data_IF_703989306423
#
_entry.id   IF_703989306423
#
_cell.length_a   1.000
_cell.length_b   1.000
_cell.length_c   1.000
_cell.angle_alpha   90.00
_cell.angle_beta   90.00
_cell.angle_gamma   90.00
#
_symmetry.space_group_name_H-M   'P 1'
#
loop_
_entity.id
_entity.type
_entity.pdbx_description
1 polymer ?
#
# COMPACT_ATOMS: atom_id res chain seq x y z
N UNK A 1 25.39 30.18 31.46
CA UNK A 1 24.40 29.75 30.06
C UNK A 1 23.01 29.99 30.45
N UNK A 2 22.69 31.48 30.41
CA UNK A 2 21.00 31.12 30.73
C UNK A 2 20.26 31.36 29.33
N UNK A 3 19.71 30.27 29.04
CA UNK A 3 19.35 29.86 27.63
C UNK A 3 17.74 30.16 28.16
N UNK A 4 17.27 31.33 27.77
CA UNK A 4 15.38 31.68 28.13
C UNK A 4 14.74 30.37 28.06
N UNK A 5 14.46 30.26 29.27
CA UNK A 5 13.46 29.34 29.67
C UNK A 5 12.24 29.64 28.33
N UNK A 6 12.11 31.00 28.65
CA UNK A 6 10.71 31.56 27.92
C UNK A 6 10.98 31.11 26.50
N UNK A 7 11.34 30.79 25.96
CA UNK A 7 11.35 30.92 24.22
C UNK A 7 11.05 29.07 24.16
N UNK A 8 11.25 28.32 24.81
CA UNK A 8 10.59 26.96 25.31
C UNK A 8 9.27 26.67 25.32
N UNK A 9 8.25 28.02 26.07
CA UNK A 9 6.98 27.98 26.28
C UNK A 9 6.05 27.98 25.39
N UNK A 10 6.46 28.43 24.13
CA UNK A 10 5.54 28.85 22.56
C UNK A 10 6.43 27.90 21.79
N UNK A 11 6.51 26.80 22.31
CA UNK A 11 7.17 25.90 21.37
C UNK A 11 6.08 24.94 20.98
N UNK A 12 5.78 24.74 20.31
CA UNK A 12 4.43 24.09 19.39
C UNK A 12 3.19 24.18 20.03
N UNK A 13 2.11 25.11 19.52
CA UNK A 13 0.84 25.26 20.34
C UNK A 13 -0.49 24.28 20.52
N UNK A 14 -0.33 23.14 19.33
CA UNK A 14 -0.49 21.91 19.44
C UNK A 14 -0.29 21.41 20.82
N UNK A 15 0.95 21.26 20.78
CA UNK A 15 1.64 21.01 22.89
C UNK A 15 0.49 21.65 23.75
N UNK A 16 0.16 22.66 23.56
CA UNK A 16 0.56 24.00 24.49
C UNK A 16 -1.35 24.01 24.75
N UNK A 17 -1.99 23.39 23.92
CA UNK A 17 -3.19 23.00 24.94
C UNK A 17 -2.99 22.26 25.43
N UNK A 18 -2.40 21.71 25.94
CA UNK A 18 -1.72 21.00 27.21
C UNK A 18 -0.79 22.05 28.40
N UNK A 19 -0.60 23.30 27.61
CA UNK A 19 -0.11 24.41 28.79
C UNK A 19 -0.67 24.37 29.98
N UNK A 20 -2.47 24.77 29.41
CA UNK A 20 -3.25 23.87 30.87
C UNK A 20 -2.84 22.83 31.36
N UNK A 21 -2.16 22.20 31.20
CA UNK A 21 -1.87 20.22 31.80
C UNK A 21 -1.12 19.58 31.01
N UNK A 22 0.14 20.16 30.59
CA UNK A 22 1.29 19.56 30.09
C UNK A 22 1.48 17.91 30.45
N UNK A 23 0.64 17.50 31.42
CA UNK A 23 0.13 15.70 31.71
C UNK A 23 -1.04 15.78 31.23
N UNK A 24 -1.53 16.06 30.15
CA UNK A 24 -3.10 16.04 29.86
C UNK A 24 -2.61 14.50 29.43
N UNK A 25 -2.64 13.23 30.04
CA UNK A 25 -2.94 11.70 29.83
C UNK A 25 -3.15 11.22 28.57
N UNK A 26 -4.65 12.18 28.90
CA UNK A 26 -5.16 12.06 27.65
C UNK A 26 -4.99 12.79 26.19
N UNK A 27 -4.39 12.93 26.01
CA UNK A 27 -3.07 13.65 24.46
C UNK A 27 -2.94 12.95 23.90
N UNK A 28 -3.15 11.79 22.66
CA UNK A 28 -2.54 10.97 22.22
C UNK A 28 -1.44 10.94 21.73
N UNK A 29 -0.92 12.83 21.73
CA UNK A 29 0.40 12.78 20.56
C UNK A 29 1.64 12.73 22.15
N UNK A 30 1.21 12.91 23.16
CA UNK A 30 2.18 13.05 24.38
C UNK A 30 2.73 11.43 24.75
N UNK A 31 1.88 10.40 23.94
CA UNK A 31 2.12 9.34 24.25
C UNK A 31 3.17 8.90 23.18
N UNK A 32 2.88 9.34 21.56
CA UNK A 32 3.80 8.86 20.67
C UNK A 32 5.10 9.79 20.73
N UNK A 33 5.43 10.66 21.59
CA UNK A 33 6.52 11.63 21.96
C UNK A 33 7.84 10.30 22.27
N UNK A 34 9.03 10.75 22.20
CA UNK A 34 10.13 9.74 22.23
C UNK A 34 10.31 9.31 23.96
N UNK A 35 10.25 7.94 24.33
CA UNK A 35 10.53 7.79 25.93
C UNK A 35 11.48 8.70 27.11
N UNK A 36 10.67 9.53 27.75
CA UNK A 36 11.50 10.46 28.37
C UNK A 36 11.13 9.70 29.56
N UNK A 37 11.98 10.10 30.39
CA UNK A 37 11.34 10.27 31.99
C UNK A 37 9.67 10.50 32.20
N UNK A 38 9.73 11.75 31.59
CA UNK A 38 8.65 12.12 31.89
C UNK A 38 6.98 11.50 31.00
N UNK A 39 7.55 10.90 29.86
CA UNK A 39 6.32 10.42 29.21
C UNK A 39 6.09 8.83 30.21
N UNK A 40 6.82 8.57 30.99
CA UNK A 40 6.80 7.11 31.45
C UNK A 40 6.37 7.02 33.02
N UNK A 41 6.36 8.81 33.58
CA UNK A 41 5.63 8.85 34.60
C UNK A 41 3.89 9.52 34.41
N UNK A 42 4.05 9.95 32.93
CA UNK A 42 2.39 10.25 32.53
C UNK A 42 1.75 9.05 32.62
N UNK A 43 2.36 8.00 31.54
CA UNK A 43 1.74 7.17 30.95
C UNK A 43 2.08 5.56 31.35
N UNK A 44 2.98 6.10 32.84
CA UNK A 44 3.18 4.41 32.97
C UNK A 44 4.44 2.79 32.20
N UNK A 45 5.34 2.68 33.20
CA UNK A 45 6.25 1.85 32.18
C UNK A 45 5.50 0.70 31.56
N UNK A 46 4.47 0.28 31.92
CA UNK A 46 3.75 -0.73 30.91
C UNK A 46 3.20 -0.49 29.79
N UNK A 47 3.59 0.61 28.97
CA UNK A 47 3.48 1.07 28.10
C UNK A 47 4.25 1.08 26.82
N UNK A 48 5.65 0.72 27.34
CA UNK A 48 6.85 0.75 26.31
C UNK A 48 7.02 -0.54 25.50
N UNK A 49 5.81 -2.18 25.44
CA UNK A 49 5.93 -3.02 24.31
C UNK A 49 4.50 -3.09 24.47
N UNK A 50 3.86 -2.45 24.96
CA UNK A 50 2.12 -3.23 24.79
C UNK A 50 0.84 -2.36 24.71
N UNK A 51 1.64 -0.81 24.49
CA UNK A 51 0.44 -0.07 24.22
C UNK A 51 1.19 0.95 23.69
N UNK A 52 1.38 1.82 24.15
CA UNK A 52 1.61 3.39 24.04
C UNK A 52 2.91 3.88 23.27
N UNK A 53 4.14 3.34 23.22
CA UNK A 53 5.46 4.15 22.92
C UNK A 53 5.29 4.31 21.26
N UNK A 54 6.27 5.47 21.14
CA UNK A 54 6.70 5.83 19.61
C UNK A 54 6.77 4.68 18.50
N UNK A 55 7.43 3.54 18.75
CA UNK A 55 7.41 2.23 18.27
C UNK A 55 6.43 1.86 17.71
N UNK A 56 5.34 1.77 18.47
CA UNK A 56 4.01 1.00 18.06
C UNK A 56 3.09 1.49 16.69
N UNK A 57 2.77 0.29 16.27
CA UNK A 57 1.79 0.65 15.25
C UNK A 57 0.78 1.93 15.61
N UNK A 58 -0.11 1.75 16.52
CA UNK A 58 -1.21 2.71 17.07
C UNK A 58 -0.41 4.26 16.39
N UNK A 59 0.82 4.58 17.64
CA UNK A 59 1.44 5.29 17.53
C UNK A 59 2.01 5.94 16.03
N UNK A 60 2.46 5.26 15.21
CA UNK A 60 2.69 5.43 13.97
C UNK A 60 1.71 5.71 13.14
N UNK A 61 0.49 5.04 13.28
CA UNK A 61 -0.29 5.52 12.34
C UNK A 61 -1.10 7.14 12.83
N UNK A 62 -1.44 6.77 14.20
CA UNK A 62 -1.89 8.02 14.77
C UNK A 62 -1.02 9.48 14.25
N UNK A 63 0.32 8.94 14.55
CA UNK A 63 0.76 10.01 14.11
C UNK A 63 1.03 10.75 12.56
N UNK A 64 0.95 9.38 12.00
CA UNK A 64 0.55 9.42 10.04
C UNK A 64 -0.62 10.17 9.83
N UNK A 65 -1.74 9.62 10.61
CA UNK A 65 -3.25 10.38 9.84
C UNK A 65 -2.83 11.86 10.59
N UNK A 66 -2.30 12.26 11.68
CA UNK A 66 -2.45 13.65 12.58
C UNK A 66 -1.35 14.43 11.56
N UNK A 67 -1.23 14.19 10.96
CA UNK A 67 0.54 14.90 10.44
C UNK A 67 -0.19 14.84 9.15
N UNK A 68 -0.74 13.95 8.10
CA UNK A 68 -1.40 13.63 6.77
C UNK A 68 -2.81 14.79 6.75
N UNK A 69 -3.78 14.89 8.02
CA UNK A 69 -4.38 16.57 7.82
C UNK A 69 -3.81 17.78 7.21
N UNK A 70 -3.06 18.28 8.29
CA UNK A 70 -2.19 19.37 8.21
C UNK A 70 -0.73 18.57 9.16
N UNK A 71 0.31 19.89 8.16
CA UNK A 71 1.75 19.54 8.56
C UNK A 71 1.71 20.81 9.27
N UNK A 72 2.08 20.36 10.91
CA UNK A 72 2.45 21.82 11.65
C UNK A 72 3.36 21.68 12.15
N UNK A 73 4.00 22.65 12.95
CA UNK A 73 4.88 22.51 14.18
C UNK A 73 5.63 20.91 14.43
N UNK A 74 4.62 20.89 14.83
CA UNK A 74 4.50 19.35 15.92
C UNK A 74 5.20 18.13 14.93
N UNK A 75 4.59 18.11 13.72
CA UNK A 75 5.20 17.23 12.78
C UNK A 75 6.19 17.66 12.15
N UNK A 76 6.77 18.60 11.82
CA UNK A 76 7.95 19.14 11.73
C UNK A 76 9.43 19.28 13.03
N UNK A 77 8.77 19.05 14.03
CA UNK A 77 9.77 19.11 15.40
C UNK A 77 10.17 17.35 15.13
N UNK A 78 8.55 16.81 15.02
CA UNK A 78 8.88 15.22 14.81
C UNK A 78 9.48 14.70 14.32
N UNK A 79 9.69 15.32 12.97
CA UNK A 79 10.57 14.42 11.91
C UNK A 79 12.17 15.20 12.03
N UNK A 80 12.26 15.88 12.44
CA UNK A 80 13.64 16.77 12.43
C UNK A 80 14.61 15.56 14.21
N UNK A 81 13.80 16.08 15.20
CA UNK A 81 14.27 15.65 16.01
C UNK A 81 14.35 13.88 16.62
N UNK A 82 13.39 13.51 15.71
CA UNK A 82 13.38 11.54 15.81
C UNK A 82 14.17 10.90 14.88
N UNK A 83 15.63 10.98 15.57
CA UNK A 83 16.94 10.49 14.74
C UNK A 83 16.78 8.88 15.01
N UNK A 84 16.16 8.31 15.65
CA UNK A 84 15.97 6.69 16.12
C UNK A 84 15.66 5.64 14.59
N UNK A 85 16.65 5.12 14.62
CA UNK A 85 16.43 4.01 13.59
C UNK A 85 16.17 2.63 13.94
N UNK A 86 16.33 2.36 15.23
CA UNK A 86 16.52 0.91 16.22
C UNK A 86 15.20 0.36 15.69
N UNK A 87 13.95 0.40 15.27
CA UNK A 87 12.77 0.13 14.78
C UNK A 87 12.26 0.17 13.33
N UNK A 88 11.40 -0.98 12.97
CA UNK A 88 10.87 -1.10 11.32
C UNK A 88 9.83 -0.35 11.50
N UNK A 89 9.27 -0.07 10.48
CA UNK A 89 8.14 0.78 10.25
C UNK A 89 6.94 -0.19 10.31
N UNK A 90 5.90 -0.02 11.11
CA UNK A 90 5.39 -0.89 11.55
C UNK A 90 3.98 -0.73 11.10
N UNK A 91 3.54 1.03 11.29
CA UNK A 91 2.77 1.41 10.29
C UNK A 91 2.78 1.40 8.54
N UNK A 92 3.91 1.03 7.97
CA UNK A 92 3.72 0.49 6.39
C UNK A 92 2.92 0.09 6.04
N UNK A 93 1.87 0.86 5.44
CA UNK A 93 0.60 -0.15 5.02
C UNK A 93 1.42 -0.88 3.59
N UNK A 94 1.57 -0.95 3.45
CA UNK A 94 2.58 -1.84 1.91
C UNK A 94 4.10 -2.00 2.40
N UNK A 95 4.31 -2.93 3.35
CA UNK A 95 5.34 -3.75 3.83
C UNK A 95 6.44 -4.04 3.03
N UNK A 96 5.88 -4.69 1.91
CA UNK A 96 6.83 -5.27 0.68
C UNK A 96 7.17 -4.15 -0.17
N UNK A 97 6.56 -3.33 -0.77
CA UNK A 97 7.15 -2.58 -1.69
C UNK A 97 8.05 -1.53 -0.60
N UNK A 98 8.03 -1.34 1.08
CA UNK A 98 8.80 -0.54 1.08
C UNK A 98 9.96 -1.57 1.74
N UNK A 99 9.92 -2.43 2.17
CA UNK A 99 10.92 -3.30 2.59
C UNK A 99 11.95 -3.58 1.03
N UNK A 100 11.42 -3.91 0.17
CA UNK A 100 12.33 -3.45 -1.37
C UNK A 100 12.40 -2.75 -1.49
N UNK A 101 11.82 -1.81 -1.76
CA UNK A 101 13.05 -0.29 -1.57
C UNK A 101 14.19 0.43 -0.74
N UNK A 102 13.54 -0.30 0.59
CA UNK A 102 14.69 0.08 1.17
C UNK A 102 15.98 -0.83 0.81
N UNK A 103 16.08 -2.08 0.71
CA UNK A 103 16.91 -3.24 0.02
C UNK A 103 17.67 -2.84 -1.33
N UNK A 104 16.82 -2.15 -2.39
CA UNK A 104 17.30 -1.58 -3.56
C UNK A 104 18.44 -0.15 -3.06
N UNK A 105 17.82 0.11 -2.03
CA UNK A 105 18.99 1.67 -1.66
C UNK A 105 19.84 0.60 -0.73
N UNK A 106 19.92 -0.44 -0.79
CA UNK A 106 21.22 -0.70 -0.18
C UNK A 106 20.99 -0.57 1.57
N UNK A 107 19.91 -1.27 2.09
CA UNK A 107 19.79 -1.36 3.31
C UNK A 107 19.00 0.30 3.94
N UNK A 108 18.69 1.08 3.35
CA UNK A 108 18.65 1.87 3.61
C UNK A 108 17.78 2.41 5.31
N UNK A 109 18.33 2.52 6.45
CA UNK A 109 17.33 2.16 7.50
C UNK A 109 17.15 4.18 8.01
N UNK A 110 15.71 4.60 7.47
CA UNK A 110 15.16 5.53 7.93
C UNK A 110 14.91 5.83 9.53
N UNK A 111 15.14 6.83 9.35
CA UNK A 111 14.63 7.43 11.09
C UNK A 111 13.48 7.15 11.24
N UNK A 112 12.87 7.24 12.02
CA UNK A 112 11.31 7.11 12.68
C UNK A 112 10.67 9.10 12.69
N UNK A 113 11.43 9.65 12.27
CA UNK A 113 11.00 10.89 11.54
C UNK A 113 10.72 11.29 10.21
N UNK A 114 11.61 10.53 9.66
CA UNK A 114 11.45 10.04 7.83
C UNK A 114 10.70 9.16 7.97
N UNK A 115 10.50 7.91 8.37
CA UNK A 115 9.20 7.17 8.84
C UNK A 115 7.72 7.92 8.83
N UNK A 116 7.37 8.84 9.59
CA UNK A 116 6.47 9.73 9.56
C UNK A 116 5.93 10.37 8.53
N UNK A 117 7.06 10.86 7.89
CA UNK A 117 7.05 11.64 6.30
C UNK A 117 6.53 10.46 5.54
N UNK A 118 6.82 9.14 5.14
CA UNK A 118 6.94 8.49 4.78
C UNK A 118 5.14 7.82 4.78
N UNK A 119 5.21 7.95 6.02
CA UNK A 119 3.67 7.26 5.86
C UNK A 119 2.50 7.79 6.13
N UNK A 120 3.00 9.08 6.35
CA UNK A 120 2.41 10.63 5.95
C UNK A 120 1.91 10.70 4.42
N UNK A 121 2.76 10.85 3.67
CA UNK A 121 2.84 11.14 2.10
C UNK A 121 2.11 9.61 2.03
N UNK A 122 2.27 8.31 1.95
CA UNK A 122 2.02 7.64 1.59
C UNK A 122 0.14 7.69 1.73
N UNK A 123 -0.28 7.93 3.02
CA UNK A 123 -1.51 8.07 3.25
C UNK A 123 -2.24 9.08 2.45
N UNK A 124 -1.57 10.56 2.27
CA UNK A 124 -1.92 11.13 1.11
C UNK A 124 -2.49 10.87 -0.34
N UNK A 125 -1.51 10.10 -0.56
CA UNK A 125 -1.17 10.22 -1.96
C UNK A 125 -1.58 8.75 -2.78
N UNK A 126 -2.00 7.71 -1.68
CA UNK A 126 -2.04 6.42 -2.30
C UNK A 126 -3.13 6.16 -1.71
N UNK A 127 -3.95 5.15 -2.41
CA UNK A 127 -5.28 4.49 -1.61
C UNK A 127 -5.13 2.77 -2.19
N UNK A 128 -5.29 1.89 -1.05
CA UNK A 128 -5.60 0.89 -1.08
C UNK A 128 -6.63 0.09 -0.90
N UNK A 129 -7.38 0.25 -2.24
CA UNK A 129 -8.88 -0.52 -1.48
C UNK A 129 -9.18 -1.23 -1.60
N UNK A 130 -8.14 -2.53 -1.42
CA UNK A 130 -8.66 -3.59 -1.83
C UNK A 130 -7.78 -4.58 -0.31
N UNK A 131 -7.17 -3.09 0.84
CA UNK A 131 -6.84 -3.47 1.92
C UNK A 131 -7.68 -3.52 3.15
N UNK A 132 -8.52 -4.48 3.71
CA UNK A 132 -9.18 -3.75 4.62
C UNK A 132 -8.81 -2.68 5.86
N UNK A 133 -9.63 -2.08 6.04
CA UNK A 133 -9.70 -1.05 7.13
C UNK A 133 -10.32 -1.36 8.29
N UNK A 134 -9.78 -1.44 9.65
CA UNK A 134 -10.33 -0.97 10.76
C UNK A 134 -10.09 -0.06 11.52
N UNK A 135 -11.22 0.43 11.84
CA UNK A 135 -11.24 1.52 12.97
C UNK A 135 -10.86 1.35 14.44
N UNK A 136 -10.49 1.48 15.31
CA UNK A 136 -10.37 1.30 16.62
C UNK A 136 -9.81 2.55 17.29
N UNK A 137 -9.91 3.01 18.87
CA UNK A 137 -10.02 3.87 19.48
C UNK A 137 -7.98 3.74 19.62
N UNK A 138 -7.85 5.11 19.51
CA UNK A 138 -6.11 5.01 20.11
C UNK A 138 -5.61 4.51 21.08
N UNK A 139 -6.68 4.71 22.39
CA UNK A 139 -6.25 3.97 23.41
C UNK A 139 -7.96 4.03 23.84
N UNK A 140 -8.15 2.28 23.94
CA UNK A 140 -9.45 1.95 24.87
C UNK A 140 -9.64 2.13 25.97
N UNK A 141 -8.87 2.45 26.58
CA UNK A 141 -8.93 2.43 28.09
C UNK A 141 -9.41 4.17 28.36
N UNK A 142 -9.58 5.06 27.90
CA UNK A 142 -9.97 6.41 27.51
C UNK A 142 -10.95 6.70 26.83
N UNK A 143 -12.16 7.10 27.10
CA UNK A 143 -13.40 7.33 26.88
C UNK A 143 -13.52 8.23 25.45
N UNK A 144 -12.55 9.27 25.64
CA UNK A 144 -12.58 10.39 24.51
C UNK A 144 -11.07 10.08 23.18
N UNK A 145 -10.95 8.54 23.81
CA UNK A 145 -9.57 8.68 22.55
C UNK A 145 -10.01 8.80 20.94
N UNK A 146 -9.04 9.56 20.07
CA UNK A 146 -9.26 9.73 19.37
C UNK A 146 -9.69 8.19 18.33
N UNK A 147 -10.12 7.72 17.41
CA UNK A 147 -10.21 6.84 16.81
C UNK A 147 -9.01 7.02 15.80
N UNK A 148 -8.69 5.12 15.35
CA UNK A 148 -7.04 5.48 14.52
C UNK A 148 -7.75 4.60 13.34
N UNK A 149 -7.40 4.40 11.86
CA UNK A 149 -7.23 3.35 10.91
C UNK A 149 -6.33 2.34 11.33
N UNK A 150 -6.16 1.20 11.32
CA UNK A 150 -5.81 0.66 10.74
C UNK A 150 -5.70 -0.47 9.81
N UNK A 151 -4.56 -0.96 8.82
CA UNK A 151 -4.67 -1.18 7.97
C UNK A 151 -4.17 -3.01 8.12
N UNK A 152 -5.27 -3.73 7.70
CA UNK A 152 -5.65 -5.30 8.11
C UNK A 152 -4.63 -6.26 7.77
N UNK A 153 -4.43 -6.05 6.17
CA UNK A 153 -3.10 -7.05 5.24
C UNK A 153 -1.94 -6.42 5.47
N UNK A 154 -1.29 -7.60 5.46
CA UNK A 154 0.23 -7.76 5.35
C UNK A 154 0.40 -7.70 3.09
N UNK A 155 -0.59 -7.86 2.80
CA UNK A 155 -1.03 -8.66 1.29
C UNK A 155 -0.93 -7.72 0.57
N UNK A 156 0.07 -7.51 -0.29
CA UNK A 156 0.07 -6.24 -1.61
C UNK A 156 -0.91 -6.52 -2.44
N UNK A 157 -1.90 -5.73 -2.19
CA UNK A 157 -3.14 -5.14 -3.08
C UNK A 157 -2.59 -4.43 -4.00
N UNK A 158 -3.36 -4.13 -5.42
CA UNK A 158 -2.96 -3.32 -6.44
C UNK A 158 -3.38 -1.56 -5.81
N UNK A 159 -2.43 -0.78 -5.67
CA UNK A 159 -3.10 0.55 -5.39
C UNK A 159 -3.34 1.46 -6.46
N UNK A 160 -3.91 2.94 -6.02
CA UNK A 160 -4.14 4.11 -6.87
C UNK A 160 -4.03 5.09 -6.01
N UNK A 161 -3.30 5.63 -7.19
CA UNK A 161 -2.99 7.11 -7.00
C UNK A 161 -3.98 8.28 -6.35
N UNK A 162 -4.18 8.91 -5.81
CA UNK A 162 -5.30 9.70 -5.30
C UNK A 162 -5.48 11.30 -6.06
N UNK A 163 -6.23 11.93 -5.94
CA UNK A 163 -6.04 13.03 -6.84
C UNK A 163 -5.08 14.31 -5.77
N UNK A 164 -4.02 14.48 -6.09
CA UNK A 164 -3.16 15.76 -5.70
C UNK A 164 -3.51 17.12 -6.26
N UNK A 165 -3.66 18.08 -5.28
CA UNK A 165 -3.64 19.34 -6.20
C UNK A 165 -2.80 20.25 -5.59
N UNK A 166 -2.25 21.00 -6.18
CA UNK A 166 -1.54 22.20 -5.99
C UNK A 166 0.11 21.49 -5.85
N UNK A 167 0.79 20.28 -6.43
CA UNK A 167 1.86 19.81 -7.00
C UNK A 167 2.92 20.73 -6.80
N UNK A 168 2.87 22.13 -6.94
CA UNK A 168 4.54 22.77 -6.90
C UNK A 168 4.21 23.61 -5.81
N UNK A 169 3.24 23.32 -4.50
CA UNK A 169 3.11 23.97 -3.80
C UNK A 169 2.66 23.25 -2.64
N UNK A 170 2.63 21.81 -2.46
CA UNK A 170 2.04 21.02 -1.85
C UNK A 170 2.96 20.69 -0.81
N UNK A 171 3.17 20.97 0.37
CA UNK A 171 4.22 20.84 1.54
C UNK A 171 4.32 19.55 2.16
N UNK A 172 3.67 18.28 1.71
CA UNK A 172 3.98 17.30 1.46
C UNK A 172 4.73 16.69 0.70
N UNK A 173 4.61 16.78 -1.00
CA UNK A 173 5.39 16.75 -2.29
C UNK A 173 6.45 17.07 -1.56
N UNK A 174 7.17 18.43 -1.12
CA UNK A 174 8.33 18.92 -0.91
C UNK A 174 8.92 18.22 -0.06
N UNK A 175 8.62 18.13 1.33
CA UNK A 175 8.90 16.97 2.15
C UNK A 175 8.84 15.30 1.84
N UNK A 176 8.33 14.84 0.61
CA UNK A 176 8.57 13.59 0.14
C UNK A 176 9.95 13.90 -0.76
N UNK A 177 9.76 14.65 -1.89
CA UNK A 177 11.39 14.93 -2.54
C UNK A 177 12.44 15.20 -2.06
N UNK A 178 12.67 16.20 -0.16
CA UNK A 178 13.54 16.10 0.48
C UNK A 178 14.43 15.09 0.78
N UNK A 179 12.94 13.95 1.45
CA UNK A 179 13.00 12.68 2.23
C UNK A 179 12.98 11.55 1.38
N UNK A 180 13.29 11.75 -0.15
CA UNK A 180 13.85 10.77 -1.09
C UNK A 180 13.94 9.46 -0.79
N UNK A 181 15.11 9.01 -0.12
CA UNK A 181 15.28 7.67 0.48
C UNK A 181 13.98 6.71 1.17
N UNK A 182 13.64 7.34 2.37
CA UNK A 182 12.87 7.08 2.96
C UNK A 182 11.55 6.98 2.70
N UNK A 183 11.11 7.72 1.35
CA UNK A 183 9.81 7.60 0.83
C UNK A 183 10.18 7.29 -0.77
N UNK A 184 11.01 6.56 -1.18
CA UNK A 184 11.08 5.95 -2.33
C UNK A 184 10.23 5.26 -2.45
N UNK A 185 9.93 4.14 -2.41
CA UNK A 185 8.62 3.24 -2.65
C UNK A 185 7.66 4.14 -3.26
N UNK A 186 6.87 5.25 -2.19
CA UNK A 186 5.57 6.12 -2.68
C UNK A 186 6.13 6.97 -4.18
N UNK A 187 7.08 7.27 -4.17
CA UNK A 187 7.70 8.26 -5.19
C UNK A 187 7.88 7.29 -6.56
N UNK A 188 8.53 5.95 -6.66
CA UNK A 188 8.52 5.05 -7.28
C UNK A 188 6.72 4.68 -8.12
N UNK A 189 6.09 4.12 -6.81
CA UNK A 189 4.30 4.38 -7.53
C UNK A 189 3.90 5.50 -7.73
N UNK A 190 4.33 6.63 -7.23
CA UNK A 190 3.51 8.06 -8.19
C UNK A 190 4.27 7.74 -9.64
N UNK A 191 5.58 7.51 -10.02
CA UNK A 191 6.11 7.42 -11.17
C UNK A 191 5.42 6.34 -11.87
N UNK A 192 5.39 5.19 -11.70
CA UNK A 192 4.91 4.18 -12.48
C UNK A 192 3.07 4.69 -12.86
N UNK A 193 2.74 5.65 -11.75
CA UNK A 193 1.08 5.71 -12.30
C UNK A 193 1.23 6.64 -13.65
N UNK A 194 2.12 7.69 -13.24
CA UNK A 194 2.55 9.10 -14.15
C UNK A 194 3.17 8.32 -15.55
N UNK A 195 3.97 7.36 -15.44
CA UNK A 195 4.09 6.70 -17.04
C UNK A 195 3.13 5.85 -17.49
N UNK A 196 1.95 5.17 -16.43
CA UNK A 196 1.37 4.17 -17.32
C UNK A 196 0.04 5.20 -17.61
N UNK A 197 -0.36 6.81 -17.51
CA UNK A 197 -1.38 7.54 -17.73
C UNK A 197 -2.36 7.33 -16.74
N UNK A 198 -2.22 6.81 -15.40
CA UNK A 198 -3.21 6.52 -14.26
C UNK A 198 -4.24 8.14 -14.30
N UNK A 199 -5.38 8.15 -14.38
CA UNK A 199 -6.55 9.09 -14.62
C UNK A 199 -6.19 10.22 -13.43
N UNK A 200 -5.72 9.99 -12.07
CA UNK A 200 -4.98 10.93 -11.14
C UNK A 200 -3.30 11.37 -11.68
N UNK A 201 -2.82 11.51 -12.47
CA UNK A 201 -1.25 11.65 -12.71
C UNK A 201 -1.66 12.56 -13.95
N UNK A 202 -2.78 13.34 -14.50
CA UNK A 202 -2.39 14.21 -15.34
C UNK A 202 -1.87 15.36 -14.76
N UNK A 203 -2.21 15.88 -13.76
CA UNK A 203 -1.64 17.30 -13.18
C UNK A 203 0.19 17.16 -12.81
N UNK A 204 0.61 16.01 -13.26
CA UNK A 204 2.31 15.92 -12.34
C UNK A 204 2.93 16.29 -13.76
N UNK A 205 2.40 16.94 -14.88
CA UNK A 205 2.16 17.75 -16.35
C UNK A 205 3.06 19.09 -15.98
N UNK A 206 4.11 19.25 -16.13
CA UNK A 206 4.30 20.28 -15.76
C UNK A 206 4.84 20.74 -14.38
N UNK A 207 5.27 19.91 -13.63
CA UNK A 207 4.99 19.86 -12.01
C UNK A 207 7.03 19.59 -11.82
N UNK A 208 7.05 19.54 -10.58
CA UNK A 208 8.13 19.31 -9.41
C UNK A 208 8.32 18.30 -9.88
N UNK A 209 7.24 17.56 -9.69
CA UNK A 209 6.89 16.04 -9.75
C UNK A 209 7.35 15.79 -11.06
N UNK A 210 7.38 15.84 -12.17
CA UNK A 210 7.79 15.34 -13.21
C UNK A 210 9.16 16.20 -13.72
N UNK A 211 9.74 17.07 -13.36
CA UNK A 211 10.70 17.80 -13.15
C UNK A 211 11.75 16.28 -12.35
N UNK A 212 11.68 15.82 -11.45
CA UNK A 212 12.01 14.52 -10.31
C UNK A 212 12.10 13.79 -10.90
N UNK A 213 11.01 13.20 -11.97
CA UNK A 213 11.04 11.89 -12.29
C UNK A 213 12.21 11.95 -13.82
N UNK A 214 11.71 13.08 -14.75
CA UNK A 214 12.88 13.14 -15.78
C UNK A 214 14.32 12.97 -15.00
N UNK A 215 15.01 13.79 -14.24
CA UNK A 215 15.95 14.23 -13.32
C UNK A 215 16.42 12.64 -12.97
N UNK A 216 15.33 11.73 -12.53
CA UNK A 216 15.84 10.58 -11.81
C UNK A 216 15.21 9.05 -12.68
N UNK A 217 15.02 9.32 -13.63
CA UNK A 217 14.18 8.09 -14.85
C UNK A 217 15.12 6.94 -14.73
N UNK A 218 16.11 7.23 -14.80
CA UNK A 218 17.24 6.14 -14.81
C UNK A 218 17.17 5.18 -13.68
N UNK A 219 16.91 5.86 -12.39
CA UNK A 219 16.90 4.92 -11.08
C UNK A 219 15.56 4.41 -10.89
N UNK A 220 14.60 4.86 -11.70
CA UNK A 220 13.32 5.09 -11.17
C UNK A 220 12.84 3.61 -11.94
N UNK A 221 12.90 3.67 -13.35
CA UNK A 221 13.12 2.51 -14.55
C UNK A 221 13.75 1.26 -13.94
N UNK A 222 14.70 1.61 -13.39
CA UNK A 222 15.86 0.34 -13.02
C UNK A 222 15.10 -0.56 -11.89
N UNK A 223 14.48 0.53 -10.94
CA UNK A 223 13.74 0.04 -9.38
C UNK A 223 12.39 -0.64 -9.93
N UNK A 224 11.76 -0.49 -10.93
CA UNK A 224 10.44 -0.74 -11.46
C UNK A 224 10.55 -2.29 -11.92
N UNK A 225 11.92 -2.18 -12.68
CA UNK A 225 12.25 -3.53 -14.02
C UNK A 225 13.40 -4.51 -12.57
N UNK A 226 13.42 -4.15 -11.43
CA UNK A 226 14.27 -4.71 -10.60
C UNK A 226 14.27 -6.58 -10.57
N UNK A 227 14.64 -7.41 -11.49
CA UNK A 227 13.93 -8.45 -11.05
C UNK A 227 14.02 -9.04 -9.47
N UNK A 228 12.73 -9.13 -9.39
CA UNK A 228 12.61 -10.13 -7.70
C UNK A 228 13.34 -11.15 -7.58
N UNK A 229 13.38 -11.91 -8.87
CA UNK A 229 14.57 -13.42 -8.42
C UNK A 229 15.93 -13.22 -8.04
N UNK A 230 16.70 -11.75 -8.37
CA UNK A 230 17.92 -11.41 -7.05
C UNK A 230 17.66 -11.53 -5.67
N UNK A 231 16.18 -11.39 -5.23
CA UNK A 231 16.23 -11.57 -3.62
C UNK A 231 16.00 -12.96 -3.52
N UNK A 232 15.55 -13.56 -4.26
CA UNK A 232 15.57 -15.10 -3.69
C UNK A 232 16.84 -15.75 -3.60
N UNK A 233 17.94 -15.13 -4.06
CA UNK A 233 19.18 -15.57 -4.15
C UNK A 233 20.06 -15.27 -2.59
N UNK A 234 19.34 -14.57 -1.83
CA UNK A 234 19.67 -14.02 -0.93
C UNK A 234 19.48 -14.75 0.20
N UNK A 235 17.95 -15.40 0.36
CA UNK A 235 17.45 -15.69 1.27
C UNK A 235 17.63 -17.20 0.68
N UNK A 236 18.40 -17.51 -0.48
CA UNK A 236 18.60 -19.03 -0.44
C UNK A 236 20.35 -19.14 0.32
N UNK A 237 20.80 -18.04 0.10
CA UNK A 237 22.32 -17.67 0.59
C UNK A 237 22.48 -18.12 2.28
N UNK A 238 20.86 -17.35 2.87
CA UNK A 238 21.20 -17.89 4.19
C UNK A 238 20.26 -18.60 4.72
N UNK A 239 19.38 -19.47 3.80
CA UNK A 239 18.93 -20.89 4.14
C UNK A 239 19.72 -22.44 3.59
N UNK A 240 20.71 -21.82 2.97
CA UNK A 240 22.13 -23.41 2.59
C UNK A 240 22.72 -23.72 3.88
N UNK A 241 21.88 -23.95 4.96
CA UNK A 241 22.30 -25.32 5.83
C UNK A 241 21.05 -25.40 6.16
N UNK A 242 21.15 -26.69 5.81
CA UNK A 242 19.88 -27.93 5.26
C UNK A 242 19.07 -27.81 4.82
N UNK A 243 18.71 -28.28 3.41
CA UNK A 243 18.37 -30.16 3.25
C UNK A 243 18.56 -30.09 1.94
N UNK A 244 18.69 -31.34 1.57
CA UNK A 244 18.37 -31.98 -0.11
C UNK A 244 16.96 -31.74 -0.63
N UNK A 245 16.49 -31.79 -1.56
CA UNK A 245 15.51 -32.71 -2.04
C UNK A 245 15.08 -31.76 -3.56
N UNK A 246 14.71 -32.63 -4.40
CA UNK A 246 14.45 -32.64 -5.83
C UNK A 246 13.31 -32.39 -6.71
N UNK A 247 14.16 -31.78 -7.58
CA UNK A 247 12.73 -30.95 -8.45
C UNK A 247 11.85 -32.01 -9.32
N UNK A 248 10.59 -31.45 -9.30
CA UNK A 248 9.83 -31.54 -10.08
C UNK A 248 9.14 -30.25 -10.30
N UNK A 249 9.02 -30.06 -12.09
CA UNK A 249 9.03 -28.61 -12.66
C UNK A 249 7.55 -27.84 -12.43
N UNK A 250 7.27 -27.15 -11.87
CA UNK A 250 5.96 -26.65 -11.32
C UNK A 250 5.87 -25.29 -12.03
N UNK A 251 4.41 -25.41 -12.98
CA UNK A 251 4.31 -24.60 -13.80
C UNK A 251 3.81 -23.43 -12.80
N UNK A 252 4.34 -21.99 -13.27
CA UNK A 252 4.13 -20.62 -12.35
C UNK A 252 3.44 -19.66 -13.13
N UNK A 253 2.42 -19.48 -12.30
CA UNK A 253 2.28 -17.79 -13.27
C UNK A 253 1.18 -17.73 -14.11
N UNK A 254 0.08 -17.45 -13.95
CA UNK A 254 -0.83 -16.89 -15.04
C UNK A 254 -1.65 -15.39 -14.50
N UNK A 255 -1.75 -14.78 -15.72
CA UNK A 255 -2.52 -13.56 -14.79
C UNK A 255 -4.26 -13.82 -15.00
N UNK A 256 -4.92 -13.57 -14.39
CA UNK A 256 -6.39 -13.66 -14.74
C UNK A 256 -6.88 -12.14 -15.01
N UNK A 257 -7.90 -11.43 -16.36
CA UNK A 257 -8.05 -9.82 -15.80
C UNK A 257 -9.80 -9.92 -16.09
N UNK A 258 -10.02 -9.18 -15.08
CA UNK A 258 -11.78 -9.19 -15.26
C UNK A 258 -11.63 -7.34 -16.32
N UNK A 259 -12.66 -7.38 -17.50
CA UNK A 259 -12.45 -6.21 -18.37
C UNK A 259 -14.43 -6.33 -18.05
N UNK A 260 -14.85 -5.05 -17.25
CA UNK A 260 -16.62 -4.62 -17.34
C UNK A 260 -16.60 -3.56 -18.84
N UNK A 261 -17.35 -3.73 -19.49
CA UNK A 261 -17.31 -2.47 -20.64
C UNK A 261 -18.71 -2.08 -19.98
N UNK A 262 -18.83 -1.03 -19.35
CA UNK A 262 -19.98 -0.04 -19.99
C UNK A 262 -19.95 0.21 -21.27
N UNK A 263 -21.16 1.12 -21.81
CA UNK A 263 -21.30 2.19 -22.84
C UNK A 263 -21.00 3.52 -22.46
N UNK A 264 -20.03 3.98 -21.70
CA UNK A 264 -19.14 4.77 -21.50
C UNK A 264 -18.16 5.48 -20.83
N UNK A 265 -17.40 4.10 -20.19
CA UNK A 265 -15.84 3.82 -19.67
C UNK A 265 -15.70 2.49 -19.90
N UNK A 266 -14.25 1.97 -19.71
CA UNK A 266 -13.18 0.84 -19.88
C UNK A 266 -12.47 0.41 -18.84
N UNK A 267 -12.66 -0.34 -17.61
CA UNK A 267 -11.70 -0.56 -16.38
C UNK A 267 -11.03 -2.05 -16.95
N UNK A 268 -10.07 -2.44 -16.41
CA UNK A 268 -9.71 -3.68 -16.90
C UNK A 268 -9.03 -3.82 -15.17
N UNK A 269 -9.03 -5.05 -14.63
CA UNK A 269 -8.26 -5.74 -13.22
C UNK A 269 -7.48 -6.83 -13.43
N UNK A 270 -5.84 -6.62 -13.00
CA UNK A 270 -5.44 -7.85 -13.40
C UNK A 270 -4.95 -8.37 -12.33
N UNK A 271 -5.22 -9.87 -11.75
CA UNK A 271 -4.79 -10.45 -10.78
C UNK A 271 -3.85 -11.55 -10.93
N UNK A 272 -2.83 -11.82 -10.33
CA UNK A 272 -1.77 -13.06 -9.99
C UNK A 272 -2.30 -13.66 -9.11
N UNK A 273 -2.95 -15.59 -9.86
CA UNK A 273 -3.13 -16.40 -9.24
C UNK A 273 -2.07 -17.75 -9.00
N UNK A 274 -2.19 -18.84 -8.72
CA UNK A 274 -1.62 -19.99 -9.16
C UNK A 274 -2.97 -20.92 -9.15
N UNK A 275 -2.87 -21.85 -9.34
CA UNK A 275 -3.39 -23.28 -10.27
C UNK A 275 -4.74 -23.37 -9.24
N UNK A 276 -5.87 -22.99 -8.56
CA UNK A 276 -6.49 -22.77 -7.62
C UNK A 276 -7.12 -21.44 -7.48
N UNK A 277 -8.66 -21.87 -6.81
CA UNK A 277 -9.72 -21.79 -6.88
C UNK A 277 -9.87 -19.87 -6.90
N UNK A 278 -10.18 -18.97 -7.75
CA UNK A 278 -10.58 -17.79 -7.61
C UNK A 278 -11.99 -17.71 -6.56
N UNK A 279 -11.82 -17.05 -5.45
CA UNK A 279 -13.18 -16.67 -4.94
C UNK A 279 -13.94 -15.73 -5.47
N UNK A 280 -14.84 -15.83 -5.94
CA UNK A 280 -15.93 -15.06 -6.18
C UNK A 280 -16.88 -14.24 -4.97
N UNK A 281 -16.82 -13.44 -4.63
CA UNK A 281 -17.60 -13.15 -3.52
C UNK A 281 -19.20 -12.85 -3.71
N UNK A 282 -19.66 -13.40 -3.19
CA UNK A 282 -21.16 -12.97 -3.31
C UNK A 282 -21.82 -12.06 -3.42
N UNK A 283 -22.43 -11.08 -4.67
CA UNK A 283 -23.36 -10.17 -4.38
C UNK A 283 -23.52 -9.87 -2.92
N UNK A 284 -24.29 -10.55 -2.17
CA UNK A 284 -24.96 -10.58 -0.95
C UNK A 284 -24.09 -10.14 0.46
N UNK A 285 -22.73 -10.10 0.00
CA UNK A 285 -21.95 -9.99 1.09
C UNK A 285 -20.68 -8.26 1.36
N UNK A 286 -21.07 -7.54 0.22
CA UNK A 286 -20.92 -6.37 -0.62
C UNK A 286 -22.52 -5.28 -0.11
N UNK A 287 -22.05 -4.18 0.79
CA UNK A 287 -22.67 -3.58 1.11
C UNK A 287 -23.82 -2.56 -0.04
N UNK A 288 -25.12 -2.79 0.15
CA UNK A 288 -25.71 -2.78 -1.32
C UNK A 288 -25.38 -0.81 -1.16
N UNK A 289 -24.85 -0.06 -1.39
CA UNK A 289 -25.04 1.42 -0.76
C UNK A 289 -25.17 2.54 -2.37
N UNK A 290 -23.99 1.89 -3.23
CA UNK A 290 -23.42 2.49 -4.73
C UNK A 290 -23.98 2.06 -6.04
N UNK A 291 -24.78 2.59 -6.56
CA UNK A 291 -25.84 2.23 -7.86
C UNK A 291 -24.69 1.81 -9.01
N UNK A 292 -23.68 1.90 -8.56
CA UNK A 292 -22.29 1.11 -9.19
C UNK A 292 -22.28 -0.07 -9.45
N UNK A 293 -22.28 -0.79 -7.79
CA UNK A 293 -22.20 -2.44 -7.82
C UNK A 293 -23.34 -3.51 -8.39
N UNK A 294 -24.71 -2.49 -8.04
CA UNK A 294 -25.41 -3.36 -9.02
C UNK A 294 -25.72 -3.50 -9.86
N UNK A 295 -24.86 -2.74 -11.31
CA UNK A 295 -24.87 -3.63 -12.23
C UNK A 295 -23.49 -4.26 -12.56
N UNK A 296 -22.92 -4.55 -11.65
CA UNK A 296 -21.57 -5.60 -11.55
C UNK A 296 -22.14 -6.74 -11.87
N UNK A 297 -23.74 -7.04 -11.18
CA UNK A 297 -24.44 -8.33 -10.67
C UNK A 297 -25.16 -8.15 -12.03
N UNK A 298 -25.08 -7.76 -13.07
CA UNK A 298 -25.79 -8.31 -14.57
C UNK A 298 -25.59 -8.81 -15.33
N UNK A 299 -25.87 -10.56 -15.32
CA UNK A 299 -25.16 -11.39 -15.46
C UNK A 299 -25.20 -11.26 -17.61
N UNK A 300 -26.12 -9.98 -18.19
CA UNK A 300 -25.67 -10.12 -19.63
C UNK A 300 -24.44 -8.91 -19.76
N UNK A 301 -23.53 -8.49 -18.90
CA UNK A 301 -22.65 -8.02 -19.12
C UNK A 301 -21.28 -8.32 -18.68
N UNK A 302 -21.07 -9.54 -18.33
CA UNK A 302 -19.28 -9.60 -17.71
C UNK A 302 -18.61 -10.12 -18.93
N UNK A 303 -17.64 -9.74 -18.85
CA UNK A 303 -16.56 -10.13 -19.89
C UNK A 303 -15.30 -10.50 -19.26
N UNK A 304 -15.18 -11.84 -18.99
CA UNK A 304 -13.90 -12.64 -18.57
C UNK A 304 -12.52 -12.31 -19.42
N UNK A 305 -11.70 -11.80 -19.17
CA UNK A 305 -10.97 -11.45 -20.10
C UNK A 305 -9.36 -12.29 -19.35
N UNK A 306 -9.06 -13.32 -20.09
CA UNK A 306 -7.87 -13.81 -19.41
C UNK A 306 -6.34 -13.53 -20.27
N UNK A 307 -5.22 -13.12 -19.61
CA UNK A 307 -4.35 -13.13 -20.19
C UNK A 307 -3.02 -14.05 -20.51
N UNK A 308 -3.05 -14.84 -21.08
CA UNK A 308 -1.93 -16.14 -20.95
C UNK A 308 -1.04 -15.53 -21.78
N UNK A 309 0.52 -16.83 -21.54
CA UNK A 309 1.37 -15.93 -22.49
C UNK A 309 1.27 -17.56 -23.67
N UNK A 310 1.54 -17.26 -24.47
CA UNK A 310 1.27 -18.13 -25.57
C UNK A 310 1.87 -19.59 -25.73
N UNK A 311 2.54 -20.32 -24.68
CA UNK A 311 2.90 -21.51 -24.07
C UNK A 311 2.28 -22.01 -23.47
N UNK A 312 2.41 -21.49 -22.54
CA UNK A 312 0.47 -21.80 -21.91
C UNK A 312 -0.61 -22.25 -22.12
N UNK A 313 -0.66 -21.11 -23.13
CA UNK A 313 -2.24 -21.52 -24.07
C UNK A 313 -2.20 -22.69 -25.05
N UNK A 314 -0.94 -22.98 -25.21
CA UNK A 314 -0.75 -24.20 -26.45
C UNK A 314 -0.69 -25.72 -26.15
N UNK A 315 -0.10 -25.60 -24.42
CA UNK A 315 -0.64 -26.42 -23.36
C UNK A 315 -1.51 -26.84 -23.15
N UNK A 316 -2.32 -26.25 -22.63
CA UNK A 316 -4.09 -25.92 -22.56
C UNK A 316 -4.86 -26.55 -23.38
N UNK A 317 -4.68 -25.91 -24.48
CA UNK A 317 -4.85 -25.76 -25.96
C UNK A 317 -5.10 -28.02 -26.24
N UNK A 318 -3.46 -27.97 -26.24
CA UNK A 318 -2.96 -29.52 -26.49
C UNK A 318 -3.55 -30.58 -25.50
N UNK A 319 -3.95 -30.13 -24.36
CA UNK A 319 -4.11 -31.19 -23.33
C UNK A 319 -5.79 -30.89 -23.08
N UNK A 320 -6.78 -30.04 -23.52
CA UNK A 320 -7.85 -29.91 -23.89
C UNK A 320 -8.47 -29.81 -22.38
N UNK A 321 -7.78 -29.03 -21.86
CA UNK A 321 -7.79 -28.69 -20.41
C UNK A 321 -9.23 -27.30 -20.36
N UNK A 322 -10.33 -27.30 -19.58
CA UNK A 322 -11.02 -26.47 -19.29
C UNK A 322 -10.73 -25.35 -18.50
N UNK A 323 -11.52 -24.10 -18.92
CA UNK A 323 -11.54 -23.10 -17.93
C UNK A 323 -12.63 -23.16 -16.96
N UNK A 324 -12.21 -23.40 -15.58
CA UNK A 324 -13.67 -23.74 -14.05
C UNK A 324 -13.89 -22.24 -13.57
N UNK A 325 -14.80 -21.75 -12.82
CA UNK A 325 -15.28 -20.34 -12.87
C UNK A 325 -16.41 -21.15 -11.71
N UNK A 326 -16.17 -20.83 -10.20
CA UNK A 326 -16.91 -20.93 -8.94
C UNK A 326 -17.84 -19.82 -8.62
N UNK A 327 -19.34 -20.07 -9.06
CA UNK A 327 -19.63 -18.92 -8.34
C UNK A 327 -20.76 -19.19 -7.29
N UNK A 328 -20.68 -19.15 -5.50
CA UNK A 328 -22.04 -19.62 -5.06
C UNK A 328 -22.01 -21.16 -5.19
N UNK A 329 -21.31 -22.01 -5.50
CA UNK A 329 -21.44 -23.70 -5.16
C UNK A 329 -21.95 -23.92 -6.70
N UNK A 330 -21.95 -23.51 -7.67
CA UNK A 330 -22.23 -23.75 -9.00
C UNK A 330 -20.84 -23.48 -10.09
N UNK A 331 -20.52 -24.40 -10.79
CA UNK A 331 -19.47 -24.43 -11.67
C UNK A 331 -19.53 -24.14 -13.17
N UNK A 332 -18.76 -23.37 -13.88
CA UNK A 332 -19.04 -22.74 -14.67
C UNK A 332 -17.59 -23.30 -15.49
N UNK A 333 -18.33 -23.96 -16.61
CA UNK A 333 -17.00 -24.44 -17.73
C UNK A 333 -16.87 -23.81 -19.12
N UNK A 334 -15.86 -22.76 -19.47
CA UNK A 334 -15.07 -22.90 -21.07
C UNK A 334 -14.31 -23.54 -21.47
N UNK A 335 -14.54 -23.89 -22.94
CA UNK A 335 -13.12 -24.74 -23.48
C UNK A 335 -12.73 -23.76 -24.27
N UNK A 336 -11.02 -23.55 -24.55
CA UNK A 336 -10.40 -22.90 -25.31
C UNK A 336 -10.61 -22.96 -26.59
N UNK A 337 -10.24 -21.95 -27.57
CA UNK A 337 -10.46 -22.21 -28.88
C UNK A 337 -9.79 -23.27 -29.64
N UNK A 338 -9.85 -24.27 -30.31
CA UNK A 338 -8.94 -25.02 -31.31
C UNK A 338 -7.81 -24.19 -31.76
N UNK A 339 -7.06 -22.80 -32.26
CA UNK A 339 -6.61 -22.61 -32.58
C UNK A 339 -6.65 -21.07 -32.18
N UNK A 340 -4.91 -20.92 -31.32
CA UNK A 340 -4.73 -19.32 -30.61
C UNK A 340 -3.98 -18.43 -32.22
N UNK A 341 -4.51 -17.23 -31.84
CA UNK A 341 -3.71 -16.62 -32.94
C UNK A 341 -2.29 -16.29 -32.47
N UNK A 342 -1.24 -15.73 -32.97
CA UNK A 342 0.12 -16.15 -33.62
C UNK A 342 0.87 -15.21 -33.07
N UNK A 343 0.17 -14.59 -31.48
CA UNK A 343 1.03 -13.81 -30.94
C UNK A 343 -0.21 -13.32 -29.29
N UNK A 344 0.23 -13.61 -27.98
CA UNK A 344 0.03 -13.30 -26.56
C UNK A 344 -1.27 -12.60 -26.87
N UNK A 345 -2.66 -13.79 -26.77
CA UNK A 345 -4.14 -13.38 -26.95
C UNK A 345 -4.57 -13.07 -25.96
N UNK A 346 -5.63 -11.86 -26.08
CA UNK A 346 -6.38 -11.37 -25.09
C UNK A 346 -7.88 -12.22 -25.68
N UNK A 347 -8.12 -13.29 -25.07
CA UNK A 347 -9.42 -14.63 -25.05
C UNK A 347 -10.64 -13.50 -24.18
N UNK A 348 -11.69 -13.26 -24.79
CA UNK A 348 -12.58 -12.47 -24.01
C UNK A 348 -13.70 -13.53 -24.42
N UNK A 349 -13.99 -14.09 -23.27
CA UNK A 349 -15.20 -14.78 -22.70
C UNK A 349 -16.86 -14.40 -22.64
N UNK A 350 -17.81 -14.37 -23.75
CA UNK A 350 -18.92 -14.19 -23.08
C UNK A 350 -19.45 -14.95 -22.06
N UNK A 351 -20.61 -15.18 -21.02
CA UNK A 351 -21.64 -15.49 -20.55
C UNK A 351 -22.31 -16.62 -21.23
N UNK A 352 -22.84 -16.88 -22.64
CA UNK A 352 -23.17 -17.36 -22.83
C UNK A 352 -21.84 -19.25 -23.72
N UNK A 353 -20.75 -18.58 -23.01
CA UNK A 353 -19.43 -19.25 -23.51
C UNK A 353 -19.47 -20.66 -22.54
N UNK A 354 -19.97 -20.32 -21.19
CA UNK A 354 -19.93 -20.96 -19.97
C UNK A 354 -20.95 -22.02 -20.34
N UNK A 355 -21.04 -23.13 -19.82
CA UNK A 355 -21.87 -24.20 -19.98
C UNK A 355 -21.65 -24.53 -17.91
N UNK A 356 -23.25 -24.21 -17.32
CA UNK A 356 -23.14 -24.66 -16.16
C UNK A 356 -23.01 -26.29 -16.10
N UNK A 357 -22.09 -27.05 -15.40
CA UNK A 357 -21.61 -28.20 -14.71
C UNK A 357 -22.24 -28.42 -14.09
#
# INVERSE_FOLDING_TARGET
MSRNYKKSINFCPELNQAEKSPFNADNPLTYCLFPTLGSQFTHGSSSSNLLYGTYNPSCQNFMAEYCSKDWNKFCDTYEILNTDKSKPNNAARDPENFTYAQRFLKNNEPTLGEMLIRNTVSLRFIDFPFIGKRQEPFDSSISGSPTITIYENKNVGPSVIKPISNINDNVFIHKMLHNQKACFDVIARLYAGFVNGEANTHNFRNSILEKFFVENQNVLNYFLNYPEKTLDKIKDSHETYKTNKTTKHNLKDFYVGFQIQDTKNEFSVLTKGNIGTIPLYPCSEVGQTTPYFKKLCDPDHVKLVTYMDKGTAEDFIKNKEKISIYDGGNIYTASLPEKLPKRNTIIVYKNSDFAKV
#
